data_IF_900915394198
#
_entry.id   IF_900915394198
#
_cell.length_a   1.000
_cell.length_b   1.000
_cell.length_c   1.000
_cell.angle_alpha   90.00
_cell.angle_beta   90.00
_cell.angle_gamma   90.00
#
_symmetry.space_group_name_H-M   'P 1'
#
loop_
_entity.id
_entity.type
_entity.pdbx_description
1 polymer ?
#
# COMPACT_ATOMS: atom_id res chain seq x y z
N UNK A 1 6.77 -14.46 -31.12
CA UNK A 1 6.53 -15.44 -30.38
C UNK A 1 6.43 -14.86 -28.84
N UNK A 2 5.72 -13.86 -28.17
CA UNK A 2 5.79 -13.96 -26.30
C UNK A 2 5.60 -15.21 -25.92
N UNK A 3 7.31 -15.44 -25.26
CA UNK A 3 7.35 -16.48 -24.34
C UNK A 3 6.30 -16.48 -23.24
N UNK A 4 4.88 -17.04 -22.98
CA UNK A 4 3.72 -16.87 -21.76
C UNK A 4 5.02 -17.02 -20.80
N UNK A 5 4.32 -15.94 -19.76
CA UNK A 5 5.16 -16.34 -18.46
C UNK A 5 4.08 -17.38 -17.91
N UNK A 6 5.18 -18.48 -17.25
CA UNK A 6 4.65 -19.59 -17.38
C UNK A 6 3.94 -19.82 -15.77
N UNK A 7 4.10 -18.46 -15.16
CA UNK A 7 3.55 -18.65 -13.70
C UNK A 7 2.06 -18.03 -13.75
N UNK A 8 1.21 -18.74 -13.05
CA UNK A 8 0.15 -18.69 -13.22
C UNK A 8 -0.55 -17.48 -12.02
N UNK A 9 -1.53 -17.00 -12.77
CA UNK A 9 -1.71 -15.40 -12.55
C UNK A 9 -2.48 -15.08 -10.96
N UNK A 10 -2.37 -14.37 -9.84
CA UNK A 10 -3.03 -15.00 -8.84
C UNK A 10 -3.86 -13.85 -8.91
N UNK A 11 -5.21 -13.94 -8.89
CA UNK A 11 -6.40 -13.10 -8.87
C UNK A 11 -5.91 -11.85 -7.71
N UNK A 12 -6.68 -10.96 -8.06
CA UNK A 12 -6.34 -9.73 -6.99
C UNK A 12 -7.62 -8.87 -6.66
N UNK A 13 -7.47 -8.79 -5.63
CA UNK A 13 -9.14 -7.80 -4.48
C UNK A 13 -9.32 -6.77 -5.92
N UNK A 14 -8.11 -5.91 -6.38
CA UNK A 14 -8.07 -5.34 -7.18
C UNK A 14 -9.03 -5.69 -8.64
N UNK A 15 -9.02 -6.61 -9.21
CA UNK A 15 -9.77 -7.11 -9.93
C UNK A 15 -11.29 -7.01 -10.34
N UNK A 16 -11.80 -7.26 -8.87
CA UNK A 16 -13.47 -6.83 -8.85
C UNK A 16 -13.71 -5.57 -9.09
N UNK A 17 -12.69 -4.86 -8.32
CA UNK A 17 -13.05 -2.96 -8.96
C UNK A 17 -12.49 -2.87 -9.99
N UNK A 18 -11.19 -3.37 -10.96
CA UNK A 18 -11.34 -2.99 -12.28
C UNK A 18 -12.19 -3.27 -12.94
N UNK A 19 -12.86 -4.40 -13.01
CA UNK A 19 -14.05 -5.07 -14.29
C UNK A 19 -15.40 -4.04 -13.72
N UNK A 20 -15.51 -3.94 -12.39
CA UNK A 20 -16.71 -3.22 -12.30
C UNK A 20 -16.48 -1.58 -12.85
N UNK A 21 -15.26 -0.75 -12.47
CA UNK A 21 -15.01 0.38 -13.52
C UNK A 21 -15.00 0.28 -14.95
N UNK A 22 -14.40 -0.67 -15.22
CA UNK A 22 -14.23 -0.69 -16.71
C UNK A 22 -16.00 -0.73 -17.15
N UNK A 23 -16.79 -1.38 -17.00
CA UNK A 23 -18.04 -1.22 -17.52
C UNK A 23 -18.54 -0.01 -17.32
N UNK A 24 -18.23 0.80 -16.46
CA UNK A 24 -18.44 2.56 -16.72
C UNK A 24 -17.89 3.65 -17.07
N UNK A 25 -16.40 3.50 -17.04
CA UNK A 25 -15.91 4.27 -17.30
C UNK A 25 -14.86 3.59 -18.68
N UNK A 26 -14.63 5.26 -19.39
CA UNK A 26 -13.80 5.21 -21.04
C UNK A 26 -12.65 4.69 -20.73
N UNK A 27 -11.31 5.19 -19.68
CA UNK A 27 -10.01 5.04 -19.37
C UNK A 27 -9.76 4.63 -17.84
N UNK A 28 -9.31 3.63 -17.54
CA UNK A 28 -8.34 3.80 -16.51
C UNK A 28 -7.03 3.67 -16.42
N UNK A 29 -6.56 4.28 -15.31
CA UNK A 29 -5.12 4.02 -15.33
C UNK A 29 -4.47 3.57 -13.98
N UNK A 30 -4.00 2.29 -14.44
CA UNK A 30 -3.67 1.08 -13.09
C UNK A 30 -2.20 2.04 -12.42
N UNK A 31 -1.96 2.16 -11.24
CA UNK A 31 -0.76 3.53 -10.93
C UNK A 31 -0.69 2.50 -9.26
N UNK A 32 1.16 2.21 -9.40
CA UNK A 32 1.46 1.67 -8.19
C UNK A 32 3.08 1.13 -8.61
N UNK A 33 3.39 0.42 -6.62
CA UNK A 33 5.07 0.28 -7.37
C UNK A 33 5.12 -0.59 -8.05
N UNK A 34 6.38 -0.61 -8.44
CA UNK A 34 7.07 -1.74 -9.61
C UNK A 34 7.18 -2.95 -8.85
N UNK A 35 7.09 -3.98 -10.01
CA UNK A 35 6.70 -5.32 -9.53
C UNK A 35 5.28 -5.64 -9.07
N UNK A 36 4.64 -5.15 -8.70
CA UNK A 36 3.77 -4.92 -8.27
C UNK A 36 2.24 -5.45 -9.04
N UNK A 37 2.29 -5.89 -10.06
CA UNK A 37 1.47 -7.08 -11.21
C UNK A 37 0.68 -6.41 -12.41
N UNK A 38 0.80 -4.92 -12.46
CA UNK A 38 -0.10 -3.75 -12.97
C UNK A 38 -0.20 -4.18 -14.79
N UNK A 39 0.44 -4.71 -15.25
CA UNK A 39 1.08 -5.64 -16.36
C UNK A 39 -0.06 -6.78 -16.81
N UNK A 40 0.66 -7.41 -15.54
CA UNK A 40 -0.02 -8.48 -15.73
C UNK A 40 -2.05 -8.47 -15.88
N UNK A 41 -2.24 -7.56 -14.74
CA UNK A 41 -3.79 -7.41 -14.30
C UNK A 41 -4.62 -6.57 -15.50
N UNK A 42 -4.03 -5.85 -15.79
CA UNK A 42 -4.26 -4.86 -17.05
C UNK A 42 -4.44 -5.68 -18.47
N UNK A 43 -3.17 -6.39 -19.02
CA UNK A 43 -3.26 -7.46 -20.04
C UNK A 43 -4.35 -8.75 -20.23
N UNK A 44 -4.99 -8.91 -18.80
CA UNK A 44 -6.41 -9.99 -18.91
C UNK A 44 -7.74 -9.48 -19.29
N UNK A 45 -7.52 -8.01 -19.49
CA UNK A 45 -8.70 -7.71 -20.31
C UNK A 45 -8.63 -7.13 -21.51
N UNK A 46 -7.15 -6.34 -21.87
CA UNK A 46 -6.64 -5.83 -23.19
C UNK A 46 -6.95 -6.98 -24.29
N UNK A 47 -8.12 -6.62 -25.23
CA UNK A 47 -7.17 -7.00 -26.88
C UNK A 47 -6.60 -6.57 -27.64
N UNK A 48 -6.02 -5.38 -27.47
CA UNK A 48 -4.89 -4.64 -28.00
C UNK A 48 -4.01 -4.23 -26.72
N UNK A 49 -2.41 -4.48 -27.34
CA UNK A 49 -1.42 -4.13 -26.34
C UNK A 49 -0.36 -3.54 -27.15
N UNK A 50 -0.44 -2.00 -26.32
CA UNK A 50 0.81 -1.63 -26.89
C UNK A 50 1.73 -1.56 -25.59
N UNK A 51 2.81 -2.25 -25.67
CA UNK A 51 3.69 -2.02 -24.46
C UNK A 51 5.06 -1.24 -25.02
N UNK A 52 5.29 -0.31 -24.04
CA UNK A 52 5.90 0.66 -24.49
C UNK A 52 7.36 0.84 -23.97
N UNK A 53 7.45 -0.08 -23.21
CA UNK A 53 8.89 -0.61 -22.86
C UNK A 53 9.93 -1.38 -23.95
N UNK A 54 9.39 -1.93 -24.63
CA UNK A 54 9.55 -2.47 -25.94
C UNK A 54 10.07 -1.33 -26.93
N UNK A 55 11.54 -1.14 -27.58
CA UNK A 55 11.81 0.05 -28.37
C UNK A 55 11.21 -0.50 -29.68
N UNK A 56 10.64 -1.07 -30.13
CA UNK A 56 10.00 -1.26 -31.85
C UNK A 56 8.53 -0.70 -31.35
N UNK A 57 7.62 -1.01 -30.33
CA UNK A 57 6.64 -0.86 -30.00
C UNK A 57 6.57 1.08 -29.85
N UNK A 58 7.38 1.73 -29.11
CA UNK A 58 8.18 2.80 -29.00
C UNK A 58 8.55 3.99 -30.23
N UNK A 59 9.15 2.86 -31.18
CA UNK A 59 9.61 3.62 -32.29
C UNK A 59 8.35 3.74 -33.45
N UNK A 60 7.27 2.75 -33.55
CA UNK A 60 5.97 2.88 -34.04
C UNK A 60 5.41 3.80 -33.47
N UNK A 61 5.31 3.82 -32.55
CA UNK A 61 4.54 5.49 -31.63
C UNK A 61 5.05 6.49 -32.00
N UNK A 62 5.95 6.82 -32.10
CA UNK A 62 7.15 8.23 -32.43
C UNK A 62 6.72 8.37 -33.78
N UNK A 63 6.25 7.32 -34.52
CA UNK A 63 6.83 7.70 -36.17
C UNK A 63 4.97 7.51 -36.27
N UNK A 64 4.19 7.02 -35.44
CA UNK A 64 2.48 7.23 -35.98
C UNK A 64 1.67 6.94 -34.52
N UNK A 65 1.51 8.25 -33.97
CA UNK A 65 1.10 8.78 -32.64
C UNK A 65 -0.27 8.13 -32.24
N UNK A 66 -1.25 8.38 -33.67
CA UNK A 66 -2.63 7.83 -33.81
C UNK A 66 -2.75 6.08 -33.84
N UNK A 67 -1.79 5.29 -33.59
CA UNK A 67 -1.80 3.76 -33.29
C UNK A 67 -2.13 3.58 -32.41
N UNK A 68 -1.91 4.38 -31.37
CA UNK A 68 -1.90 3.55 -29.85
C UNK A 68 -3.50 3.81 -29.70
N UNK A 69 -3.98 4.52 -30.23
CA UNK A 69 -5.91 4.90 -29.77
C UNK A 69 -6.56 3.67 -30.93
N UNK A 70 -5.80 2.84 -31.92
CA UNK A 70 -6.75 2.17 -32.82
C UNK A 70 -6.65 0.72 -32.31
N UNK A 71 -7.33 -0.08 -32.81
CA UNK A 71 -7.60 -1.17 -32.46
C UNK A 71 -8.60 -2.01 -32.12
N UNK A 72 -9.16 -3.42 -31.89
CA UNK A 72 -9.74 -3.96 -30.70
C UNK A 72 -10.13 -3.75 -29.18
N UNK A 73 -11.12 -2.97 -28.69
CA UNK A 73 -11.00 -2.71 -26.91
C UNK A 73 -11.50 -3.68 -26.39
N UNK A 74 -10.69 -3.59 -24.91
CA UNK A 74 -9.95 -2.25 -24.47
C UNK A 74 -8.33 -2.52 -25.23
N UNK A 75 -7.77 -1.26 -25.50
CA UNK A 75 -6.36 -0.96 -25.60
C UNK A 75 -5.88 -0.72 -24.31
N UNK A 76 -4.84 -1.24 -24.32
CA UNK A 76 -3.37 -1.33 -23.13
C UNK A 76 -2.44 -0.50 -23.46
N UNK A 77 -2.02 0.74 -23.43
CA UNK A 77 -1.13 1.37 -23.32
C UNK A 77 -0.04 0.86 -22.31
N UNK A 78 0.77 0.05 -21.94
CA UNK A 78 1.68 -0.48 -20.89
C UNK A 78 2.82 0.45 -20.60
N UNK A 79 3.04 1.05 -19.42
CA UNK A 79 4.27 2.35 -19.43
C UNK A 79 4.64 3.44 -19.88
N UNK A 80 3.04 3.87 -20.18
CA UNK A 80 2.33 5.10 -21.08
C UNK A 80 3.76 6.21 -20.61
N UNK A 81 4.21 6.00 -19.58
CA UNK A 81 5.20 7.35 -18.95
C UNK A 81 6.10 7.33 -19.64
N UNK A 82 7.01 6.39 -20.73
CA UNK A 82 7.92 6.24 -21.66
C UNK A 82 7.24 7.13 -23.07
N UNK A 83 5.92 7.34 -23.31
CA UNK A 83 5.84 8.44 -24.18
C UNK A 83 4.73 9.09 -23.59
N UNK A 84 4.85 10.43 -22.72
CA UNK A 84 3.50 11.32 -21.76
C UNK A 84 3.09 11.71 -22.89
N UNK A 85 3.12 11.78 -24.55
CA UNK A 85 1.91 12.18 -25.10
C UNK A 85 1.01 11.57 -25.48
N UNK A 86 0.96 9.92 -25.02
CA UNK A 86 0.03 9.03 -24.88
C UNK A 86 -1.36 9.05 -24.47
N UNK A 87 -0.88 10.11 -23.06
CA UNK A 87 -2.17 9.89 -22.09
C UNK A 87 -2.66 11.72 -22.91
N UNK A 88 -2.61 12.44 -23.55
CA UNK A 88 -3.43 13.12 -24.31
C UNK A 88 -4.13 12.64 -25.39
N UNK A 89 -3.53 11.93 -25.84
CA UNK A 89 -3.79 10.62 -26.91
C UNK A 89 -5.18 10.15 -26.49
N UNK A 90 -5.22 9.12 -26.04
CA UNK A 90 -5.97 8.75 -24.78
C UNK A 90 -7.40 9.65 -24.54
N UNK A 91 -7.01 10.68 -23.32
CA UNK A 91 -7.88 11.91 -23.33
C UNK A 91 -8.62 12.71 -24.39
N UNK A 92 -8.15 12.74 -25.45
CA UNK A 92 -8.71 13.35 -26.81
C UNK A 92 -9.90 12.05 -27.36
N UNK A 93 -9.17 10.90 -27.67
CA UNK A 93 -9.90 9.64 -27.91
C UNK A 93 -11.52 9.75 -27.19
N UNK A 94 -11.44 9.56 -25.43
CA UNK A 94 -12.34 9.68 -24.72
C UNK A 94 -13.16 11.29 -25.12
N UNK A 95 -12.67 12.23 -25.09
CA UNK A 95 -13.87 13.21 -25.23
C UNK A 95 -14.39 13.51 -26.77
N UNK A 96 -14.01 12.26 -28.04
CA UNK A 96 -14.27 12.16 -29.25
C UNK A 96 -15.88 10.85 -28.72
N UNK A 97 -15.12 9.91 -28.02
CA UNK A 97 -16.31 8.88 -28.04
C UNK A 97 -16.03 8.24 -26.31
N UNK A 98 -16.79 9.00 -25.63
CA UNK A 98 -16.80 8.51 -23.98
C UNK A 98 -17.25 7.02 -23.27
N UNK A 99 -17.49 6.12 -24.46
CA UNK A 99 -18.12 4.77 -23.91
C UNK A 99 -17.37 3.71 -23.28
N UNK A 100 -17.68 3.18 -22.35
CA UNK A 100 -16.82 2.64 -21.29
C UNK A 100 -15.91 1.55 -21.71
N UNK A 101 -15.07 0.96 -20.91
CA UNK A 101 -14.12 -0.03 -21.65
C UNK A 101 -13.06 0.11 -22.54
N UNK A 102 -12.91 1.47 -23.03
CA UNK A 102 -12.14 1.62 -24.19
C UNK A 102 -10.82 1.59 -23.92
N UNK A 103 -9.76 1.64 -23.07
CA UNK A 103 -8.73 2.19 -22.27
C UNK A 103 -7.92 1.89 -21.08
N UNK A 104 -6.95 1.09 -20.78
CA UNK A 104 -6.26 0.86 -20.15
C UNK A 104 -5.19 1.54 -20.05
N UNK A 105 -4.23 2.02 -19.10
CA UNK A 105 -3.38 2.40 -18.98
C UNK A 105 -2.35 1.59 -18.25
N UNK A 106 -1.06 1.52 -17.97
CA UNK A 106 -0.36 1.42 -16.76
C UNK A 106 0.90 2.20 -16.49
N UNK A 107 1.59 2.51 -14.94
CA UNK A 107 2.44 3.11 -15.32
C UNK A 107 3.29 2.88 -13.76
N UNK A 108 4.16 3.10 -13.59
CA UNK A 108 4.93 2.67 -12.23
C UNK A 108 5.66 4.08 -11.25
N UNK A 109 5.63 5.19 -12.32
CA UNK A 109 6.26 6.47 -11.73
C UNK A 109 5.68 7.48 -13.22
N UNK A 110 5.24 8.75 -12.26
CA UNK A 110 5.29 9.47 -12.85
C UNK A 110 6.40 9.99 -14.03
N UNK A 111 5.48 10.70 -15.41
CA UNK A 111 6.39 10.84 -16.03
C UNK A 111 7.36 12.31 -15.98
N UNK A 112 8.82 11.97 -16.38
CA UNK A 112 10.01 12.72 -16.36
C UNK A 112 9.16 14.66 -16.99
N UNK A 113 8.39 14.62 -18.09
CA UNK A 113 7.30 15.59 -18.36
C UNK A 113 6.35 15.13 -18.38
N UNK A 114 6.01 16.26 -17.70
CA UNK A 114 3.96 15.99 -17.14
C UNK A 114 3.20 16.05 -18.84
N UNK A 115 2.05 15.06 -18.86
CA UNK A 115 0.91 15.51 -19.98
C UNK A 115 0.65 16.72 -19.49
N UNK A 116 0.14 17.35 -21.37
CA UNK A 116 -0.43 18.75 -21.22
C UNK A 116 -1.74 18.69 -20.10
N UNK A 117 -2.24 18.19 -20.13
CA UNK A 117 -3.58 17.93 -19.35
C UNK A 117 -3.57 16.85 -18.64
N UNK A 118 -3.99 17.23 -16.86
CA UNK A 118 -4.61 16.19 -15.95
C UNK A 118 -4.63 14.95 -16.74
N UNK A 119 -6.17 15.05 -17.55
CA UNK A 119 -6.62 13.96 -17.70
C UNK A 119 -8.19 13.58 -16.60
N UNK A 120 -8.68 15.31 -15.97
CA UNK A 120 -9.63 15.05 -15.25
C UNK A 120 -10.76 14.64 -15.73
N UNK A 121 -11.55 13.74 -15.33
CA UNK A 121 -12.97 13.16 -15.60
C UNK A 121 -12.86 12.56 -16.79
N UNK A 122 -11.86 12.48 -17.57
CA UNK A 122 -11.58 11.43 -18.85
C UNK A 122 -10.83 10.18 -18.69
N UNK A 123 -9.84 9.56 -17.79
CA UNK A 123 -9.25 8.98 -16.99
C UNK A 123 -9.22 8.87 -15.91
N UNK A 124 -9.06 7.49 -14.86
CA UNK A 124 -9.60 7.46 -13.76
C UNK A 124 -8.42 6.55 -13.09
N UNK A 125 -7.57 7.02 -11.81
CA UNK A 125 -6.67 6.35 -11.82
C UNK A 125 -6.86 5.23 -10.31
N UNK A 126 -6.35 3.52 -10.77
CA UNK A 126 -6.72 2.78 -9.60
C UNK A 126 -5.42 2.57 -9.19
N UNK A 127 -5.40 2.29 -7.80
CA UNK A 127 -4.26 2.03 -7.47
C UNK A 127 -4.17 1.02 -6.81
N UNK A 128 -2.78 0.14 -7.67
CA UNK A 128 -2.49 -1.31 -7.00
C UNK A 128 -1.18 -1.31 -6.27
N UNK A 129 -1.50 -1.88 -5.07
CA UNK A 129 -0.99 -1.91 -4.13
C UNK A 129 0.39 -3.43 -4.03
N UNK A 130 0.92 -3.44 -3.30
CA UNK A 130 1.20 -5.32 -3.04
C UNK A 130 0.01 -6.21 -2.57
N UNK A 131 0.62 -7.17 -2.72
CA UNK A 131 -0.67 -8.65 -2.12
C UNK A 131 -0.99 -8.50 -0.70
N UNK A 132 -2.41 -8.40 -0.23
CA UNK A 132 -2.45 -8.83 0.89
C UNK A 132 -2.15 -10.24 1.43
N UNK A 133 -2.48 -10.42 2.29
CA UNK A 133 -2.26 -12.08 3.20
C UNK A 133 -3.37 -12.73 2.54
N UNK A 134 -4.50 -12.13 2.10
CA UNK A 134 -5.48 -12.90 1.60
C UNK A 134 -4.84 -13.56 0.02
N UNK A 135 -4.75 -12.61 -0.63
CA UNK A 135 -4.14 -12.35 -2.26
C UNK A 135 -2.84 -13.26 -2.15
N UNK A 136 -2.57 -13.66 -1.17
CA UNK A 136 -0.65 -14.55 -0.93
C UNK A 136 -1.99 -15.42 -0.39
N UNK A 137 -2.64 -15.87 -0.13
CA UNK A 137 -3.25 -17.42 -0.16
C UNK A 137 -2.90 -18.04 1.64
N UNK A 138 -2.79 -17.03 2.16
CA UNK A 138 -1.91 -17.44 3.81
C UNK A 138 -3.66 -18.31 4.20
N UNK A 139 -4.53 -18.03 4.30
CA UNK A 139 -5.39 -18.51 4.84
C UNK A 139 -7.10 -17.99 3.79
N UNK A 140 -7.65 -18.90 4.19
CA UNK A 140 -9.37 -18.22 3.42
C UNK A 140 -10.20 -17.26 4.54
N UNK A 141 -10.20 -16.25 4.17
CA UNK A 141 -10.92 -15.52 5.50
C UNK A 141 -12.30 -15.97 5.71
N UNK A 142 -12.64 -15.25 6.76
CA UNK A 142 -14.07 -15.63 7.47
C UNK A 142 -14.94 -14.38 7.91
N UNK A 143 -13.92 -13.66 7.66
CA UNK A 143 -14.40 -11.80 8.08
C UNK A 143 -14.11 -11.52 7.62
N UNK A 144 -15.12 -10.57 6.55
CA UNK A 144 -15.24 -9.48 5.52
C UNK A 144 -15.25 -8.13 5.79
N UNK A 145 -14.32 -6.74 5.67
CA UNK A 145 -14.20 -5.91 5.67
C UNK A 145 -15.45 -5.03 5.32
N UNK A 146 -15.79 -5.56 3.96
CA UNK A 146 -16.62 -4.82 3.59
C UNK A 146 -18.15 -5.39 4.44
N UNK A 147 -18.13 -6.06 4.74
CA UNK A 147 -19.40 -7.05 5.74
C UNK A 147 -19.44 -6.03 7.12
N UNK A 148 -18.29 -6.24 7.58
CA UNK A 148 -18.20 -5.33 8.99
C UNK A 148 -18.41 -3.00 8.74
N UNK A 149 -18.57 -2.99 7.50
CA UNK A 149 -18.48 -1.47 7.24
C UNK A 149 -20.26 -1.55 6.79
N UNK A 150 -20.61 -2.10 6.31
CA UNK A 150 -21.63 -2.23 5.60
C UNK A 150 -22.79 -2.18 6.44
N UNK A 151 -22.87 -3.34 7.23
CA UNK A 151 -23.67 -4.16 7.92
C UNK A 151 -23.92 -3.48 9.48
N UNK A 152 -25.05 -4.02 10.34
CA UNK A 152 -24.72 -3.10 11.54
C UNK A 152 -24.08 -3.99 12.66
N UNK A 153 -22.74 -4.29 12.75
CA UNK A 153 -22.37 -4.76 13.75
C UNK A 153 -22.43 -6.98 13.58
N UNK A 154 -22.05 -6.90 12.36
CA UNK A 154 -22.40 -8.44 11.74
C UNK A 154 -21.49 -9.28 12.69
N UNK A 155 -22.42 -10.94 12.62
CA UNK A 155 -21.44 -11.94 13.40
C UNK A 155 -20.29 -12.07 12.73
N UNK A 156 -19.01 -12.06 13.56
CA UNK A 156 -17.71 -12.57 13.82
C UNK A 156 -17.25 -14.48 14.18
N UNK A 157 -17.26 -15.05 13.40
CA UNK A 157 -16.75 -16.11 13.86
C UNK A 157 -15.60 -16.71 12.82
N UNK A 158 -14.67 -18.07 13.37
CA UNK A 158 -13.57 -18.33 12.28
C UNK A 158 -12.80 -18.94 13.56
N UNK A 159 -11.82 -19.34 12.73
CA UNK A 159 -10.78 -20.29 12.99
C UNK A 159 -9.87 -20.29 12.14
N UNK A 160 -8.25 -20.35 12.98
CA UNK A 160 -7.30 -20.16 11.82
C UNK A 160 -6.02 -21.22 12.86
N UNK A 161 -4.91 -22.02 11.68
CA UNK A 161 -3.86 -22.27 12.70
C UNK A 161 -2.58 -21.45 11.90
N UNK A 162 -2.66 -20.51 11.31
CA UNK A 162 -1.58 -19.20 11.32
C UNK A 162 -0.93 -18.96 12.83
N UNK A 163 0.33 -18.99 12.64
CA UNK A 163 0.99 -18.66 13.89
C UNK A 163 1.96 -17.12 13.83
N UNK A 164 1.96 -16.89 14.88
CA UNK A 164 3.27 -15.73 14.87
C UNK A 164 4.38 -15.89 13.81
N UNK A 165 5.03 -16.77 14.01
CA UNK A 165 6.22 -17.41 12.32
C UNK A 165 6.08 -17.13 11.52
N UNK A 166 4.60 -17.79 10.83
CA UNK A 166 3.79 -17.20 9.40
C UNK A 166 3.66 -15.94 9.53
N UNK A 167 3.44 -15.18 9.96
CA UNK A 167 3.23 -13.71 9.93
C UNK A 167 4.70 -13.15 9.83
N UNK A 168 5.62 -13.74 10.48
CA UNK A 168 6.76 -13.01 10.25
C UNK A 168 7.86 -13.30 9.32
N UNK A 169 7.36 -14.53 8.52
CA UNK A 169 7.34 -15.01 7.09
C UNK A 169 6.93 -14.26 6.33
N UNK A 170 5.78 -14.03 6.37
CA UNK A 170 5.17 -12.60 5.28
C UNK A 170 5.35 -11.66 6.00
N UNK A 171 5.85 -11.19 6.97
CA UNK A 171 6.37 -9.99 6.64
C UNK A 171 8.01 -9.47 6.14
N UNK A 172 8.69 -10.68 6.40
CA UNK A 172 10.17 -10.49 5.54
C UNK A 172 9.80 -10.78 4.22
N UNK A 173 8.82 -11.89 3.52
CA UNK A 173 8.62 -12.22 2.43
C UNK A 173 7.96 -11.09 1.66
N UNK A 174 7.60 -10.25 1.95
CA UNK A 174 6.83 -9.04 1.29
C UNK A 174 5.55 -9.45 0.33
N UNK A 175 5.11 -9.19 -0.28
CA UNK A 175 3.71 -8.63 -1.20
C UNK A 175 3.95 -8.71 -2.30
N UNK A 176 5.03 -8.32 -3.31
CA UNK A 176 5.36 -8.35 -4.48
C UNK A 176 5.58 -9.76 -5.34
N UNK A 177 4.52 -9.97 -6.32
CA UNK A 177 4.20 -11.10 -6.75
C UNK A 177 5.54 -12.22 -7.55
N UNK A 178 6.34 -11.20 -7.67
CA UNK A 178 7.38 -11.89 -8.84
C UNK A 178 8.46 -12.58 -8.36
N UNK A 179 7.99 -11.87 -6.69
CA UNK A 179 10.01 -12.96 -5.88
C UNK A 179 8.88 -13.71 -5.02
N UNK A 180 7.67 -14.34 -4.69
CA UNK A 180 7.12 -15.13 -3.69
C UNK A 180 7.40 -16.57 -3.81
N UNK A 181 7.53 -16.97 -5.23
CA UNK A 181 7.97 -18.25 -5.26
C UNK A 181 9.15 -18.71 -5.04
N UNK A 182 10.60 -17.84 -5.05
CA UNK A 182 11.77 -18.20 -4.61
C UNK A 182 12.37 -18.45 -2.95
N UNK A 183 12.70 -18.73 -2.82
CA UNK A 183 13.96 -19.21 -1.50
C UNK A 183 13.78 -17.76 -0.61
N UNK A 184 14.02 -17.74 0.59
CA UNK A 184 14.29 -16.92 1.16
C UNK A 184 15.65 -16.02 0.62
N UNK A 185 16.74 -16.56 0.50
CA UNK A 185 17.95 -15.89 -0.36
C UNK A 185 17.22 -15.33 -1.55
N UNK A 186 17.09 -15.88 -2.43
CA UNK A 186 16.70 -14.98 -3.79
C UNK A 186 15.62 -14.00 -3.54
N UNK A 187 14.28 -14.30 -2.92
CA UNK A 187 13.70 -12.98 -2.16
C UNK A 187 14.48 -11.69 -1.44
N UNK A 188 15.29 -12.09 -0.71
CA UNK A 188 15.97 -11.32 0.11
C UNK A 188 17.20 -10.00 -1.02
N UNK A 189 17.37 -10.82 -2.24
CA UNK A 189 18.27 -10.37 -3.55
C UNK A 189 17.91 -9.60 -4.25
N UNK A 190 16.26 -10.23 -4.68
CA UNK A 190 15.28 -9.58 -5.47
C UNK A 190 15.11 -8.08 -4.55
N UNK A 191 14.72 -7.92 -3.61
CA UNK A 191 13.96 -6.68 -2.58
C UNK A 191 14.96 -5.69 -2.43
N UNK A 192 16.71 -6.02 -2.59
CA UNK A 192 17.91 -5.05 -2.21
C UNK A 192 18.08 -4.57 -3.78
N UNK A 193 17.99 -5.66 -5.11
CA UNK A 193 17.84 -5.38 -6.23
C UNK A 193 16.72 -4.31 -6.46
N UNK A 194 15.56 -4.41 -6.44
CA UNK A 194 14.58 -3.48 -5.98
C UNK A 194 14.74 -2.38 -5.41
N UNK A 195 15.78 -2.00 -4.09
CA UNK A 195 15.56 -0.88 -3.37
C UNK A 195 16.72 -0.07 -3.86
N UNK A 196 17.19 -0.81 -4.59
CA UNK A 196 19.04 -0.18 -5.19
C UNK A 196 18.58 0.57 -6.33
N UNK A 197 17.84 -0.23 -7.10
CA UNK A 197 17.43 0.22 -8.47
C UNK A 197 16.66 1.62 -8.32
N UNK A 198 15.40 1.51 -7.23
CA UNK A 198 14.59 2.85 -6.75
C UNK A 198 15.39 3.78 -6.19
N UNK A 199 16.54 3.64 -5.56
CA UNK A 199 17.45 4.65 -4.86
C UNK A 199 17.77 5.43 -6.52
N UNK A 200 19.19 4.34 -6.80
CA UNK A 200 19.91 4.96 -7.67
C UNK A 200 19.82 5.24 -9.36
N UNK A 201 18.83 5.04 -9.53
CA UNK A 201 18.50 4.65 -11.11
C UNK A 201 16.87 5.44 -11.50
N UNK A 202 15.77 4.57 -10.64
CA UNK A 202 14.59 5.52 -10.86
C UNK A 202 14.29 6.73 -10.39
N UNK A 203 15.07 7.17 -9.31
CA UNK A 203 15.01 8.42 -8.99
C UNK A 203 15.67 9.53 -10.03
N UNK A 204 16.69 8.82 -10.82
CA UNK A 204 17.39 9.93 -11.95
C UNK A 204 16.10 9.93 -13.30
N UNK A 205 15.46 8.80 -13.64
CA UNK A 205 14.51 8.64 -14.61
C UNK A 205 12.87 9.64 -13.83
N UNK A 206 12.90 10.43 -13.11
CA UNK A 206 12.18 11.57 -12.81
C UNK A 206 13.01 12.72 -12.68
N UNK A 207 13.54 12.95 -13.40
CA UNK A 207 14.19 14.15 -13.22
C UNK A 207 14.92 14.51 -12.01
N UNK A 208 15.22 14.14 -10.65
CA UNK A 208 15.68 14.35 -9.63
C UNK A 208 17.14 13.79 -9.86
N UNK A 209 18.38 14.51 -9.91
CA UNK A 209 19.71 13.84 -9.86
C UNK A 209 20.52 14.04 -8.35
N UNK A 210 20.24 13.04 -7.33
CA UNK A 210 20.59 13.07 -6.13
C UNK A 210 22.03 13.16 -5.86
N UNK A 211 22.35 14.97 -5.44
CA UNK A 211 23.87 14.93 -5.21
C UNK A 211 24.92 13.77 -4.83
N UNK A 212 24.19 13.12 -3.91
CA UNK A 212 24.60 12.25 -2.76
C UNK A 212 23.73 11.14 -2.32
N UNK A 213 23.38 10.08 -3.18
CA UNK A 213 22.87 8.49 -3.27
C UNK A 213 22.44 8.70 -1.95
N UNK A 214 23.94 8.14 -1.19
CA UNK A 214 23.42 7.71 0.33
C UNK A 214 23.08 8.37 1.17
N UNK A 215 22.75 9.76 1.19
CA UNK A 215 21.83 10.80 2.11
C UNK A 215 20.42 10.35 1.83
N UNK A 216 19.98 9.79 0.56
CA UNK A 216 18.78 9.46 0.34
C UNK A 216 18.36 8.33 0.85
N UNK A 217 19.21 7.03 0.79
CA UNK A 217 19.39 5.65 1.54
C UNK A 217 19.26 5.95 2.81
N UNK A 218 20.01 6.89 3.45
CA UNK A 218 19.55 6.86 4.62
C UNK A 218 18.71 7.37 5.24
N UNK A 219 18.02 8.40 4.35
CA UNK A 219 16.95 8.77 5.09
C UNK A 219 15.86 8.13 4.58
N UNK A 220 15.62 7.07 3.69
CA UNK A 220 15.01 6.09 3.60
C UNK A 220 15.01 5.01 4.40
N UNK A 221 16.40 4.40 5.27
CA UNK A 221 16.06 3.53 6.18
C UNK A 221 15.86 4.05 7.50
N UNK A 222 16.18 5.49 7.88
CA UNK A 222 15.45 6.39 9.16
C UNK A 222 13.67 6.15 8.69
N UNK A 223 13.33 6.60 7.80
CA UNK A 223 11.60 6.48 7.30
C UNK A 223 11.55 4.96 7.23
N UNK A 224 11.94 3.87 7.10
CA UNK A 224 11.54 2.54 8.10
C UNK A 224 11.51 1.90 9.22
N UNK A 225 12.70 2.80 9.93
CA UNK A 225 12.59 2.84 11.26
C UNK A 225 11.40 3.31 11.94
N UNK A 226 11.00 4.33 11.28
CA UNK A 226 9.68 5.07 12.05
C UNK A 226 8.78 4.34 11.54
N UNK A 227 8.63 3.31 10.85
CA UNK A 227 7.09 2.40 10.16
C UNK A 227 6.26 2.01 11.53
N UNK A 228 4.84 2.66 11.18
CA UNK A 228 3.65 2.41 11.87
C UNK A 228 4.08 4.07 13.45
N UNK A 229 4.86 4.42 13.04
CA UNK A 229 4.72 6.06 14.29
C UNK A 229 4.20 7.28 13.24
N UNK A 230 3.92 8.39 14.05
CA UNK A 230 3.37 9.08 13.71
C UNK A 230 4.75 10.48 14.23
N UNK A 231 6.21 9.92 14.05
CA UNK A 231 7.10 10.79 13.59
C UNK A 231 7.37 12.21 13.45
N UNK A 232 7.62 13.01 13.48
CA UNK A 232 7.70 13.79 12.78
C UNK A 232 9.04 14.27 11.55
N UNK A 233 8.46 14.64 10.49
CA UNK A 233 9.46 14.37 9.32
C UNK A 233 11.39 15.00 9.60
N UNK A 234 11.21 16.10 10.83
CA UNK A 234 12.30 16.24 11.49
C UNK A 234 13.07 15.64 12.78
N UNK A 235 11.93 14.61 12.82
CA UNK A 235 12.81 13.69 13.92
C UNK A 235 13.24 12.35 13.03
N UNK A 236 12.76 12.03 11.71
CA UNK A 236 13.13 11.49 10.77
C UNK A 236 14.42 11.93 9.77
N UNK A 237 14.34 13.13 9.67
CA UNK A 237 15.67 13.81 9.22
C UNK A 237 17.03 13.73 9.85
N UNK A 238 16.95 13.66 11.23
CA UNK A 238 17.72 13.86 12.56
C UNK A 238 18.40 12.75 12.62
N UNK A 239 17.57 11.68 12.35
CA UNK A 239 18.02 10.12 12.38
C UNK A 239 18.90 9.62 11.05
N UNK A 240 18.55 10.41 9.69
CA UNK A 240 19.07 10.03 8.78
C UNK A 240 20.81 11.08 9.20
N UNK A 241 21.13 12.02 9.60
CA UNK A 241 22.09 12.53 9.85
C UNK A 241 23.47 11.62 10.50
N UNK A 242 24.07 10.91 9.71
CA UNK A 242 25.23 10.30 10.29
C UNK A 242 25.93 11.00 10.98
N UNK A 243 27.03 10.80 12.11
CA UNK A 243 28.17 11.07 12.46
C UNK A 243 29.19 11.73 12.05
N UNK A 244 29.22 12.16 10.62
CA UNK A 244 29.68 13.33 10.00
C UNK A 244 29.10 14.10 9.97
N UNK A 245 28.29 15.04 10.64
CA UNK A 245 27.68 16.35 10.96
C UNK A 245 26.65 16.58 9.64
N UNK A 246 26.90 16.29 8.40
CA UNK A 246 26.09 16.53 6.84
C UNK A 246 24.66 16.59 7.22
N UNK A 247 23.59 17.06 8.07
CA UNK A 247 22.37 16.97 8.08
C UNK A 247 21.61 17.59 6.93
N UNK A 248 20.85 16.56 6.07
CA UNK A 248 20.69 16.82 4.85
C UNK A 248 19.20 18.42 5.00
N UNK A 249 19.31 19.45 4.41
CA UNK A 249 18.59 20.43 4.15
C UNK A 249 17.02 20.05 4.44
N UNK A 250 15.97 20.58 4.85
CA UNK A 250 14.83 20.29 5.02
C UNK A 250 14.03 20.56 3.40
N UNK A 251 14.47 20.99 2.20
CA UNK A 251 14.27 20.77 1.35
C UNK A 251 14.27 19.83 0.63
N UNK A 252 15.67 19.65 1.05
CA UNK A 252 16.19 18.24 0.18
C UNK A 252 15.30 17.20 0.59
N UNK A 253 15.26 16.74 1.95
CA UNK A 253 13.92 16.01 2.53
C UNK A 253 12.80 15.69 2.24
N UNK A 254 12.36 16.62 1.87
CA UNK A 254 10.92 17.19 1.03
C UNK A 254 10.99 16.60 -0.43
N UNK A 255 11.88 16.48 -0.99
CA UNK A 255 12.01 16.18 -1.99
C UNK A 255 12.21 14.86 -2.16
N UNK A 256 12.65 14.31 -1.37
CA UNK A 256 12.76 12.74 -1.39
C UNK A 256 11.69 12.03 -0.61
N UNK A 257 10.67 12.71 0.05
CA UNK A 257 9.84 12.18 0.60
C UNK A 257 8.46 12.59 -0.97
N UNK A 258 8.57 13.52 -1.21
CA UNK A 258 7.61 13.76 -2.27
C UNK A 258 7.93 12.86 -3.80
N UNK A 259 9.18 12.38 -3.96
CA UNK A 259 9.91 11.25 -4.83
C UNK A 259 9.19 10.55 -4.94
N UNK A 260 9.56 9.58 -3.09
CA UNK A 260 9.20 8.39 -3.01
C UNK A 260 8.08 8.17 -2.82
N UNK A 261 7.02 9.06 -2.43
CA UNK A 261 5.84 8.95 -2.47
C UNK A 261 4.65 8.44 -4.27
N UNK A 262 5.66 9.55 -5.07
CA UNK A 262 5.32 9.36 -6.54
C UNK A 262 5.56 8.30 -6.89
N UNK A 263 6.65 7.92 -6.50
CA UNK A 263 6.99 5.72 -6.79
C UNK A 263 6.31 4.65 -6.25
N UNK A 264 5.28 5.24 -5.41
CA UNK A 264 4.80 4.16 -4.70
C UNK A 264 5.69 3.77 -3.21
N UNK A 265 6.95 4.07 -3.19
CA UNK A 265 7.44 3.38 -2.01
C UNK A 265 7.08 3.74 -0.50
N UNK A 266 6.86 4.77 -0.75
CA UNK A 266 6.41 5.18 0.46
C UNK A 266 4.99 5.53 0.40
N UNK A 267 4.18 4.98 1.01
CA UNK A 267 2.81 5.21 1.73
C UNK A 267 1.75 5.68 2.86
N UNK A 268 2.04 6.59 3.43
CA UNK A 268 1.56 7.00 4.66
C UNK A 268 -0.11 7.14 4.66
N UNK A 269 -0.53 6.49 6.00
CA UNK A 269 -1.86 7.07 6.95
C UNK A 269 -1.71 8.21 7.41
N UNK A 270 -2.79 9.08 6.52
CA UNK A 270 -3.11 10.27 6.96
C UNK A 270 -3.77 10.73 8.36
N UNK A 271 -3.97 11.17 9.11
CA UNK A 271 -4.95 11.28 9.99
C UNK A 271 -6.42 11.64 9.55
N UNK A 272 -6.95 10.77 10.21
CA UNK A 272 -8.86 11.03 10.06
C UNK A 272 -8.82 12.01 11.60
N UNK A 273 -10.34 12.78 10.72
CA UNK A 273 -10.73 14.35 11.16
C UNK A 273 -11.90 14.20 11.19
N UNK A 274 -13.27 14.43 11.78
CA UNK A 274 -14.36 14.28 11.78
C UNK A 274 -15.31 15.72 11.04
N UNK A 275 -15.84 15.48 10.34
CA UNK A 275 -16.18 16.50 9.15
C UNK A 275 -16.13 17.94 9.61
N UNK A 276 -16.46 18.13 10.80
CA UNK A 276 -16.81 19.54 11.34
C UNK A 276 -15.45 20.68 11.38
N UNK A 277 -13.95 19.76 11.10
CA UNK A 277 -12.71 20.70 10.66
C UNK A 277 -11.77 19.77 10.39
N UNK A 278 -11.62 20.60 9.24
CA UNK A 278 -11.15 20.41 8.23
C UNK A 278 -8.95 20.42 8.02
N UNK A 279 -8.88 21.60 8.94
CA UNK A 279 -7.68 22.45 9.14
C UNK A 279 -7.13 21.77 10.28
N UNK A 280 -7.73 20.94 11.38
CA UNK A 280 -7.45 20.56 12.28
C UNK A 280 -6.73 19.29 11.53
N UNK A 281 -7.22 18.46 10.59
CA UNK A 281 -6.68 17.01 9.93
C UNK A 281 -5.25 18.06 9.47
N UNK A 282 -4.87 18.77 9.08
CA UNK A 282 -3.60 19.51 8.27
C UNK A 282 -2.56 19.37 9.43
N UNK A 283 -2.71 19.41 10.35
CA UNK A 283 -1.61 19.80 11.49
C UNK A 283 -1.21 18.24 12.16
N UNK A 284 -1.36 17.55 11.79
CA UNK A 284 -1.10 16.18 12.31
C UNK A 284 -0.44 15.56 11.61
N UNK A 285 1.08 14.73 12.13
CA UNK A 285 1.58 13.83 11.42
C UNK A 285 0.99 12.53 10.81
N UNK A 286 1.51 12.57 9.38
CA UNK A 286 0.85 11.07 8.90
C UNK A 286 1.40 9.49 9.84
N UNK A 287 0.95 8.80 9.58
CA UNK A 287 1.55 7.74 10.48
C UNK A 287 2.40 7.11 9.29
N UNK A 288 3.80 6.29 9.94
CA UNK A 288 5.04 6.22 8.10
C UNK A 288 4.28 4.86 8.42
N UNK A 289 4.22 4.55 6.80
CA UNK A 289 4.90 2.91 6.20
C UNK A 289 5.16 2.91 4.75
N UNK A 290 5.91 2.25 4.60
CA UNK A 290 6.26 1.86 3.07
C UNK A 290 5.43 1.18 2.54
N UNK A 291 5.15 1.05 1.39
CA UNK A 291 4.31 0.47 0.49
C UNK A 291 4.54 -1.17 0.64
N UNK A 292 5.37 -1.77 1.27
CA UNK A 292 5.69 -3.57 1.69
C UNK A 292 6.22 -3.49 3.44
N UNK A 293 5.90 -4.12 4.32
CA UNK A 293 7.09 -4.11 5.72
C UNK A 293 8.21 -4.93 5.17
N UNK A 294 8.32 -5.63 4.32
CA UNK A 294 9.65 -6.31 3.46
C UNK A 294 10.54 -5.32 3.22
N UNK A 295 10.44 -4.10 2.64
CA UNK A 295 11.10 -2.89 2.15
C UNK A 295 11.63 -2.57 3.44
N UNK A 296 10.63 -2.40 4.87
CA UNK A 296 11.76 -2.23 6.26
C UNK A 296 12.40 -2.55 6.48
N UNK A 297 11.85 -4.60 6.66
CA UNK A 297 13.08 -5.69 6.89
C UNK A 297 14.61 -5.59 5.90
N UNK A 298 14.17 -4.85 4.81
CA UNK A 298 15.27 -5.22 4.11
C UNK A 298 16.54 -3.48 4.36
N UNK A 299 15.54 -2.45 4.77
CA UNK A 299 16.21 -1.22 4.80
C UNK A 299 17.09 -0.94 6.01
N UNK A 300 16.50 -1.70 7.19
CA UNK A 300 17.10 -2.15 8.25
C UNK A 300 17.74 -3.39 9.04
N UNK A 301 18.01 -4.58 7.39
CA UNK A 301 18.84 -5.22 7.62
C UNK A 301 18.29 -6.89 8.50
N UNK A 302 16.86 -6.48 8.76
CA UNK A 302 16.57 -7.57 9.48
C UNK A 302 16.04 -8.85 8.65
N UNK A 303 15.94 -9.80 9.58
CA UNK A 303 15.45 -11.16 8.88
C UNK A 303 14.49 -11.96 10.04
N UNK A 304 13.76 -12.89 9.54
CA UNK A 304 13.24 -13.82 10.25
C UNK A 304 13.59 -13.62 11.28
N UNK A 305 15.07 -14.52 11.65
CA UNK A 305 15.76 -15.33 13.04
C UNK A 305 15.77 -13.65 13.65
N UNK A 306 15.95 -12.94 13.08
CA UNK A 306 16.66 -11.29 14.13
C UNK A 306 14.76 -10.67 14.96
N UNK A 307 13.83 -10.86 13.71
CA UNK A 307 12.44 -10.57 14.59
C UNK A 307 11.81 -11.51 15.35
N UNK A 308 12.09 -12.89 15.10
CA UNK A 308 11.72 -13.92 16.53
C UNK A 308 13.15 -13.67 17.88
N UNK A 309 13.75 -13.28 17.85
CA UNK A 309 15.16 -13.35 18.61
C UNK A 309 14.15 -12.12 19.53
N UNK A 310 13.89 -11.13 18.48
CA UNK A 310 13.32 -9.59 19.47
C UNK A 310 12.30 -9.82 20.28
N UNK A 311 11.32 -11.27 20.39
CA UNK A 311 10.26 -11.74 21.25
C UNK A 311 10.79 -12.28 22.27
N UNK A 312 9.98 -12.11 23.76
CA UNK A 312 10.28 -12.50 24.78
C UNK A 312 10.40 -13.68 25.11
N UNK A 313 11.16 -13.95 25.37
CA UNK A 313 12.28 -15.95 25.66
C UNK A 313 13.52 -15.42 25.12
N UNK A 314 14.37 -15.11 24.30
CA UNK A 314 15.72 -14.41 23.82
C UNK A 314 16.52 -14.38 24.92
N UNK A 315 17.99 -14.99 25.02
CA UNK A 315 18.75 -15.26 25.81
C UNK A 315 19.71 -14.23 26.27
N UNK A 316 19.54 -13.19 25.14
CA UNK A 316 20.43 -12.17 25.05
C UNK A 316 19.90 -10.67 25.21
N UNK A 317 20.32 -10.17 26.46
CA UNK A 317 19.86 -8.91 27.01
C UNK A 317 20.65 -7.56 26.05
N UNK A 318 19.49 -7.70 24.48
CA UNK A 318 20.09 -6.32 23.39
C UNK A 318 18.73 -5.26 23.56
N UNK A 319 19.22 -4.46 23.52
CA UNK A 319 18.09 -3.45 23.26
C UNK A 319 16.50 -3.77 22.66
N UNK A 320 15.83 -4.16 23.43
CA UNK A 320 14.58 -4.81 22.70
C UNK A 320 13.66 -4.68 21.53
N UNK A 321 13.57 -4.96 20.67
CA UNK A 321 13.42 -5.12 19.25
C UNK A 321 11.69 -5.07 19.33
N UNK A 322 11.70 -5.12 20.12
CA UNK A 322 9.60 -5.72 20.62
C UNK A 322 8.91 -4.76 19.64
N UNK A 323 9.23 -3.22 20.47
CA UNK A 323 8.06 -2.46 19.15
C UNK A 323 8.21 -2.27 18.04
N UNK A 324 9.23 -2.97 17.67
CA UNK A 324 9.61 -2.77 15.84
C UNK A 324 8.98 -4.41 15.08
N UNK A 325 8.29 -5.35 15.85
CA UNK A 325 7.82 -6.50 15.46
C UNK A 325 6.26 -6.51 15.21
N UNK A 326 6.23 -5.38 16.62
CA UNK A 326 4.82 -4.73 16.59
C UNK A 326 4.23 -3.90 15.22
N UNK A 327 5.47 -2.90 15.29
CA UNK A 327 5.07 -1.94 14.24
C UNK A 327 4.89 -2.48 12.82
N UNK A 328 6.28 -3.58 12.57
CA UNK A 328 5.80 -4.40 11.31
C UNK A 328 5.13 -4.84 10.82
N UNK A 329 4.50 -5.11 12.18
CA UNK A 329 3.04 -6.46 12.09
C UNK A 329 1.45 -5.66 11.31
N UNK A 330 1.82 -4.25 12.59
CA UNK A 330 0.69 -3.06 11.97
C UNK A 330 0.68 -2.80 10.72
N UNK A 331 2.11 -2.55 9.85
CA UNK A 331 2.40 -2.11 8.63
C UNK A 331 1.94 -3.49 7.94
N UNK A 332 1.81 -4.62 8.51
CA UNK A 332 1.35 -5.58 7.51
C UNK A 332 -0.15 -5.61 7.13
N UNK A 333 -0.91 -5.32 8.78
CA UNK A 333 -1.90 -4.94 8.47
C UNK A 333 -2.45 -4.00 7.96
N UNK A 334 -1.85 -2.94 7.96
CA UNK A 334 -2.26 -1.64 7.18
C UNK A 334 -1.77 -1.70 5.68
N UNK A 335 -1.21 -2.63 5.19
CA UNK A 335 -1.46 -3.05 3.66
C UNK A 335 -2.74 -3.84 3.49
N UNK A 336 -2.99 -4.99 4.04
CA UNK A 336 -4.36 -5.94 3.97
C UNK A 336 -5.62 -4.75 4.03
N UNK A 337 -6.19 -3.62 5.29
CA UNK A 337 -6.46 -3.12 5.18
C UNK A 337 -6.92 -2.26 4.35
N UNK A 338 -5.90 -1.73 3.58
CA UNK A 338 -5.88 -0.86 2.79
C UNK A 338 -6.50 -1.33 1.67
N UNK A 339 -6.47 -2.86 1.34
CA UNK A 339 -6.24 -3.53 0.07
C UNK A 339 -7.82 -3.67 0.31
N UNK A 340 -8.34 -4.47 1.13
CA UNK A 340 -9.54 -4.85 1.53
C UNK A 340 -11.24 -2.81 1.69
N UNK A 341 -9.96 -1.98 2.09
CA UNK A 341 -10.79 -0.92 2.36
C UNK A 341 -10.87 -0.17 0.75
N UNK A 342 -10.27 -0.52 -0.40
CA UNK A 342 -10.11 0.37 -1.34
C UNK A 342 -11.52 -0.22 -2.32
N UNK A 343 -11.37 -1.92 -1.93
CA UNK A 343 -12.58 -2.59 -2.59
C UNK A 343 -13.87 -2.43 -2.52
N UNK A 344 -13.93 -1.83 -1.26
CA UNK A 344 -15.44 -1.26 -0.68
C UNK A 344 -15.68 -0.19 -0.57
N UNK A 345 -14.77 0.65 -1.36
CA UNK A 345 -15.11 2.23 -2.22
C UNK A 345 -15.03 3.18 -0.72
N UNK A 346 -14.10 2.60 0.30
CA UNK A 346 -13.68 3.48 1.63
C UNK A 346 -12.13 4.03 2.24
N UNK A 347 -12.07 4.95 2.76
CA UNK A 347 -10.53 5.42 2.84
C UNK A 347 -10.22 5.21 3.83
N UNK A 348 -8.77 5.02 4.31
CA UNK A 348 -8.43 4.25 5.42
C UNK A 348 -7.46 5.82 5.63
N UNK A 349 -7.67 5.80 7.57
CA UNK A 349 -6.86 6.98 8.14
C UNK A 349 -6.33 6.30 9.80
N UNK A 350 -5.99 7.47 10.34
CA UNK A 350 -5.25 6.96 11.81
C UNK A 350 -6.17 7.91 12.57
N UNK A 351 -6.22 8.11 14.04
CA UNK A 351 -6.27 8.73 14.76
C UNK A 351 -5.46 9.27 16.13
N UNK A 352 -5.14 10.33 16.48
CA UNK A 352 -4.77 10.75 17.59
C UNK A 352 -5.11 11.93 18.11
N UNK A 353 -5.15 11.85 19.47
CA UNK A 353 -5.35 13.51 19.72
C UNK A 353 -4.52 13.62 20.35
N UNK A 354 -4.64 15.55 20.42
CA UNK A 354 -3.57 16.65 20.70
C UNK A 354 -2.98 16.05 22.06
N UNK A 355 -3.77 15.75 22.89
CA UNK A 355 -3.17 15.37 24.30
C UNK A 355 -2.35 13.96 24.24
N UNK A 356 -2.03 13.51 22.79
CA UNK A 356 -1.59 12.05 22.83
C UNK A 356 -2.23 10.93 23.83
N UNK A 357 -3.02 11.16 24.63
CA UNK A 357 -3.89 10.44 25.53
C UNK A 357 -4.52 8.77 24.41
N UNK A 358 -4.92 9.19 23.38
CA UNK A 358 -5.61 8.21 22.63
C UNK A 358 -5.07 8.29 20.98
N UNK A 359 -5.07 6.75 21.08
CA UNK A 359 -4.88 6.41 19.46
C UNK A 359 -5.59 5.23 19.24
N UNK A 360 -5.92 5.54 17.51
CA UNK A 360 -7.03 4.31 17.44
C UNK A 360 -5.27 4.55 15.80
N UNK A 361 -5.11 3.06 15.71
CA UNK A 361 -4.33 2.67 14.42
C UNK A 361 -4.99 2.66 13.47
N UNK A 362 -6.08 2.80 12.68
CA UNK A 362 -6.61 2.48 11.87
C UNK A 362 -8.29 3.04 11.79
N UNK A 363 -8.69 3.82 11.22
CA UNK A 363 -10.25 4.25 10.69
C UNK A 363 -10.35 4.27 9.60
N UNK A 364 -11.30 2.87 8.87
CA UNK A 364 -12.44 3.09 7.66
C UNK A 364 -12.90 3.63 7.98
N UNK A 365 -13.76 4.80 6.56
CA UNK A 365 -14.30 5.14 6.76
C UNK A 365 -15.26 5.17 5.42
N UNK A 366 -16.95 4.49 4.74
CA UNK A 366 -17.61 4.93 4.48
C UNK A 366 -18.36 5.87 4.04
N UNK A 367 -19.11 6.79 3.79
CA UNK A 367 -19.46 8.15 3.81
C UNK A 367 -19.42 8.37 5.53
N UNK A 368 -20.80 8.47 6.21
CA UNK A 368 -21.19 7.89 7.86
C UNK A 368 -20.78 6.90 8.21
N UNK A 369 -20.32 5.62 8.21
CA UNK A 369 -19.91 4.48 8.20
C UNK A 369 -17.99 4.23 8.58
N UNK A 370 -18.07 4.00 9.99
CA UNK A 370 -16.48 4.19 10.56
C UNK A 370 -16.72 2.30 11.20
N UNK A 371 -15.15 1.47 10.63
CA UNK A 371 -14.85 0.99 11.45
C UNK A 371 -13.88 1.58 12.17
N UNK A 372 -13.26 1.52 13.82
CA UNK A 372 -12.54 1.56 14.29
C UNK A 372 -11.68 0.42 14.18
N UNK A 373 -10.05 0.49 14.09
CA UNK A 373 -9.31 -0.80 14.15
C UNK A 373 -7.66 -0.46 15.11
N UNK A 374 -7.57 -1.55 15.77
CA UNK A 374 -6.61 -1.84 17.01
C UNK A 374 -6.47 -2.96 16.56
N UNK A 375 -4.91 -2.66 16.00
CA UNK A 375 -3.61 -3.49 16.09
C UNK A 375 -2.55 -4.21 17.34
N UNK A 376 -2.99 -5.12 17.17
CA UNK A 376 -1.59 -6.11 18.55
C UNK A 376 -1.39 -7.37 17.85
N UNK A 377 -0.09 -6.99 18.79
CA UNK A 377 0.83 -8.51 18.44
C UNK A 377 0.52 -9.36 19.72
N UNK A 378 -0.74 -9.75 19.66
CA UNK A 378 -0.90 -10.94 20.84
C UNK A 378 -2.14 -11.80 20.03
N UNK A 379 -1.77 -12.97 21.04
CA UNK A 379 -2.75 -13.70 20.60
C UNK A 379 -4.34 -13.94 21.05
N UNK A 380 -4.54 -12.96 22.02
CA UNK A 380 -5.50 -12.88 22.60
C UNK A 380 -5.35 -11.31 23.63
N UNK A 381 -6.17 -10.25 23.31
CA UNK A 381 -6.23 -9.29 23.79
C UNK A 381 -6.75 -8.55 24.78
N UNK A 382 -6.12 -8.07 25.61
CA UNK A 382 -6.70 -7.27 27.07
C UNK A 382 -7.87 -6.07 27.11
N UNK A 383 -8.56 -6.34 28.10
CA UNK A 383 -9.61 -4.72 28.30
C UNK A 383 -8.68 -3.55 28.25
N UNK A 384 -7.53 -3.64 28.18
CA UNK A 384 -7.35 -2.19 28.35
C UNK A 384 -6.46 -2.04 26.50
N UNK A 385 -6.42 -3.05 25.78
CA UNK A 385 -6.15 -2.85 24.43
C UNK A 385 -7.34 -2.27 23.49
N UNK A 386 -9.13 -2.95 23.95
CA UNK A 386 -10.01 -1.91 23.86
C UNK A 386 -10.37 -0.59 24.08
N UNK A 387 -9.74 -0.13 24.94
CA UNK A 387 -9.90 1.01 25.77
C UNK A 387 -10.45 2.52 24.75
N UNK A 388 -9.59 2.14 23.90
CA UNK A 388 -9.75 3.36 22.62
C UNK A 388 -10.53 3.10 21.69
N UNK A 389 -11.15 2.11 21.35
CA UNK A 389 -12.34 1.87 20.36
C UNK A 389 -13.83 2.30 21.08
N UNK A 390 -13.87 1.46 22.53
CA UNK A 390 -14.64 1.70 22.88
C UNK A 390 -15.35 3.52 23.12
N UNK A 391 -14.01 4.21 23.31
CA UNK A 391 -14.17 5.60 23.70
C UNK A 391 -14.73 6.37 22.03
N UNK A 392 -13.55 5.61 21.16
CA UNK A 392 -13.89 6.08 19.55
C UNK A 392 -15.56 6.22 19.50
N UNK A 393 -15.91 5.34 19.60
CA UNK A 393 -17.33 4.42 19.27
C UNK A 393 -18.55 5.42 19.99
N UNK A 394 -18.33 5.58 21.93
CA UNK A 394 -19.10 6.53 22.49
C UNK A 394 -19.21 7.92 22.04
N UNK A 395 -17.91 8.47 21.85
CA UNK A 395 -17.64 9.86 20.49
C UNK A 395 -18.18 10.28 19.34
N UNK A 396 -17.73 8.92 18.49
CA UNK A 396 -18.61 9.72 17.30
C UNK A 396 -20.15 9.41 16.97
N UNK A 397 -21.13 8.70 18.08
CA UNK A 397 -22.36 8.66 17.86
C UNK A 397 -22.83 10.18 17.61
N UNK A 398 -23.81 10.13 16.73
CA UNK A 398 -24.52 9.20 16.60
C UNK A 398 -23.93 8.53 14.87
N UNK A 399 -23.23 8.60 14.76
CA UNK A 399 -22.62 7.79 13.35
C UNK A 399 -22.68 6.56 13.58
N UNK A 400 -23.11 5.32 12.47
CA UNK A 400 -23.04 4.42 12.68
C UNK A 400 -21.05 3.60 12.78
N UNK A 401 -20.76 3.05 13.33
CA UNK A 401 -19.07 2.62 14.12
C UNK A 401 -19.12 1.34 14.67
N UNK A 402 -18.98 0.58 13.66
CA UNK A 402 -18.16 -0.90 14.18
C UNK A 402 -16.64 -0.71 14.72
N UNK A 403 -16.14 -1.60 16.00
CA UNK A 403 -14.98 -1.57 16.04
C UNK A 403 -14.28 -3.15 15.95
N UNK A 404 -13.17 -3.14 15.75
CA UNK A 404 -12.16 -4.53 15.36
C UNK A 404 -10.98 -4.39 16.33
N UNK A 405 -10.73 -5.47 17.17
CA UNK A 405 -8.74 -5.78 17.40
C UNK A 405 -8.50 -6.71 16.25
N UNK A 406 -7.12 -6.63 15.59
CA UNK A 406 -6.56 -7.63 14.46
C UNK A 406 -5.35 -7.83 15.58
N UNK A 407 -5.13 -9.17 15.91
CA UNK A 407 -4.55 -9.95 16.13
C UNK A 407 -3.92 -11.08 15.43
N UNK A 408 -2.77 -11.26 16.39
CA UNK A 408 -2.08 -13.18 16.04
C UNK A 408 -2.65 -14.40 16.44
N UNK A 409 -4.19 -14.28 16.96
CA UNK A 409 -4.73 -15.49 18.16
C UNK A 409 -5.30 -16.35 16.46
N UNK A 410 -5.89 -16.97 17.44
CA UNK A 410 -6.43 -18.34 16.53
C UNK A 410 -8.22 -18.17 16.05
N UNK A 411 -8.69 -17.40 17.08
CA UNK A 411 -9.95 -17.46 17.22
C UNK A 411 -10.79 -16.27 16.53
N UNK A 412 -11.60 -15.66 15.44
CA UNK A 412 -12.30 -14.63 15.56
C UNK A 412 -13.90 -14.82 16.18
N UNK A 413 -14.00 -13.73 17.24
CA UNK A 413 -15.18 -13.82 17.92
C UNK A 413 -15.65 -12.33 18.24
N UNK A 414 -16.89 -12.00 18.82
CA UNK A 414 -16.84 -10.86 19.32
C UNK A 414 -16.91 -10.65 20.71
N UNK A 415 -16.10 -9.84 21.50
CA UNK A 415 -15.90 -9.74 22.85
C UNK A 415 -17.23 -9.48 23.59
N UNK A 416 -17.33 -9.40 25.03
CA UNK A 416 -18.65 -8.65 25.88
C UNK A 416 -19.14 -7.67 25.10
N UNK A 417 -18.38 -6.28 24.93
CA UNK A 417 -18.25 -5.30 24.53
C UNK A 417 -18.81 -5.26 23.19
N UNK A 418 -18.88 -6.05 22.41
CA UNK A 418 -18.97 -6.61 20.94
C UNK A 418 -18.39 -6.13 19.52
N UNK A 419 -16.85 -5.28 20.21
CA UNK A 419 -15.76 -5.39 19.77
C UNK A 419 -15.39 -6.54 19.10
N UNK A 420 -15.25 -6.70 17.72
CA UNK A 420 -14.47 -7.86 17.06
C UNK A 420 -13.14 -8.50 17.19
N UNK A 421 -12.54 -9.49 17.79
CA UNK A 421 -11.63 -9.71 17.70
C UNK A 421 -10.94 -10.93 16.85
N UNK A 422 -10.36 -10.43 15.41
CA UNK A 422 -10.29 -10.96 14.57
C UNK A 422 -8.34 -11.01 14.21
N UNK A 423 -8.41 -12.53 14.13
CA UNK A 423 -6.83 -12.78 13.36
C UNK A 423 -6.93 -12.51 12.02
N UNK A 424 -5.42 -11.85 11.85
CA UNK A 424 -4.88 -10.95 10.34
C UNK A 424 -5.39 -11.96 9.59
N UNK A 425 -5.17 -12.83 9.72
CA UNK A 425 -5.31 -14.33 8.60
C UNK A 425 -6.94 -14.38 8.03
N UNK A 426 -7.87 -13.87 8.78
CA UNK A 426 -9.40 -14.56 8.73
C UNK A 426 -9.76 -13.07 8.03
N UNK A 427 -9.25 -12.05 8.07
CA UNK A 427 -9.45 -10.86 7.29
C UNK A 427 -9.26 -11.00 6.17
N UNK A 428 -10.61 -10.72 5.10
CA UNK A 428 -10.68 -10.73 4.09
C UNK A 428 -11.66 -9.36 3.23
N UNK A 429 -11.38 -9.07 2.42
CA UNK A 429 -12.11 -7.86 1.25
C UNK A 429 -14.09 -7.90 1.82
#
# INVERSE_FOLDING_TARGET
MVKADSRAYVRRVVDEELDALLDGLPAICIEGPRAVGKTRTARRRARTVHDLDDPETLALALAEPSRLVRGAEPILIDEWQRYPPSWDLVRRAVDDDPRPGRFLLTGSTGPDVPPTHSGAGRIVTLRMRPMSLFERGLQEPTVSLRHLLTSDRPAVDGRTDVALDDYVAEIVGGGLPGWRAGDARTRQAALDGYLNRAVDHDVALMGYRARRPGVMRRWLTAYAAATATTATYETIRDAATGDEGDKPAKTTTMAYRDLLEAMWLVDPVHAWWPVGNPLGRLKQSPKHHLADPALACRLLELGADDLRAAHPGATVDLPRNQPLLGALFESLVTLDVRVHAQNAGAAVSHLRTWSDDREIDLIVSAGRRLLAIEVKLAAVPDRRDTRHLRWFRDQAAPDPVDAMIITTGRYAYRDPDGIAVVPAALLGP
#
